data_IF_868448196434
#
_entry.id   IF_868448196434
#
_cell.length_a   1.000
_cell.length_b   1.000
_cell.length_c   1.000
_cell.angle_alpha   90.00
_cell.angle_beta   90.00
_cell.angle_gamma   90.00
#
_symmetry.space_group_name_H-M   'P 1'
#
loop_
_entity.id
_entity.type
_entity.pdbx_description
1 polymer ?
#
# COMPACT_ATOMS: atom_id res chain seq x y z
N UNK A 1 7.95 -12.80 4.44
CA UNK A 1 7.78 -12.07 5.57
C UNK A 1 7.13 -11.09 4.50
N UNK A 2 6.30 -10.01 4.94
CA UNK A 2 5.88 -8.40 4.75
C UNK A 2 6.86 -7.99 5.21
N UNK A 3 7.89 -7.05 5.01
CA UNK A 3 8.84 -6.27 5.49
C UNK A 3 8.10 -4.99 5.79
N UNK A 4 8.17 -4.81 6.72
CA UNK A 4 7.32 -2.83 6.22
C UNK A 4 8.35 -2.24 6.52
N UNK A 5 8.36 -1.09 5.31
CA UNK A 5 9.36 -0.49 5.13
C UNK A 5 9.10 0.92 5.05
N UNK A 6 9.95 1.84 6.33
CA UNK A 6 9.18 3.15 7.09
C UNK A 6 9.29 4.04 5.85
N UNK A 7 10.45 4.46 4.73
CA UNK A 7 10.80 5.21 3.76
C UNK A 7 9.22 6.09 3.35
N UNK A 8 7.87 5.08 2.99
CA UNK A 8 6.67 5.68 2.86
C UNK A 8 6.21 6.22 3.82
N UNK A 9 6.45 6.76 4.99
CA UNK A 9 5.58 7.42 5.83
C UNK A 9 5.88 8.68 5.49
N UNK A 10 6.64 8.88 4.74
CA UNK A 10 6.12 10.63 4.30
C UNK A 10 5.89 11.20 2.65
N UNK A 11 4.87 10.19 2.50
CA UNK A 11 4.55 10.84 1.34
C UNK A 11 3.71 11.27 0.96
N UNK A 12 3.70 12.59 0.37
CA UNK A 12 3.09 14.26 0.88
C UNK A 12 2.48 14.08 -0.70
N UNK A 13 2.52 13.38 -1.53
CA UNK A 13 1.81 14.27 -2.75
C UNK A 13 0.58 13.48 -3.15
N UNK A 14 -0.62 14.20 -3.33
CA UNK A 14 -1.81 13.43 -2.98
C UNK A 14 -1.96 12.80 -4.39
N UNK A 15 -2.92 11.78 -4.48
CA UNK A 15 -2.92 11.34 -6.13
C UNK A 15 -4.00 10.67 -6.08
N UNK A 16 -5.64 11.00 -6.37
CA UNK A 16 -6.55 9.77 -6.43
C UNK A 16 -6.30 8.63 -7.44
N UNK A 17 -6.86 7.40 -6.83
CA UNK A 17 -6.97 6.39 -7.62
C UNK A 17 -7.92 5.85 -7.50
N UNK A 18 -8.70 4.73 -8.81
CA UNK A 18 -9.77 4.27 -8.28
C UNK A 18 -9.93 2.36 -8.49
N UNK A 19 -10.23 2.20 -7.40
CA UNK A 19 -9.87 0.32 -7.15
C UNK A 19 -11.65 -0.25 -7.48
N UNK A 20 -11.45 -1.31 -7.81
CA UNK A 20 -12.06 -2.66 -7.53
C UNK A 20 -12.54 -2.51 -6.24
N UNK A 21 -13.84 -2.91 -6.20
CA UNK A 21 -14.77 -2.59 -4.36
C UNK A 21 -13.56 -3.92 -3.62
N UNK A 22 -13.77 -4.96 -4.58
CA UNK A 22 -12.94 -6.65 -4.02
C UNK A 22 -11.56 -6.22 -3.79
N UNK A 23 -10.42 -5.16 -4.36
CA UNK A 23 -9.34 -5.01 -4.25
C UNK A 23 -9.27 -3.66 -2.89
N UNK A 24 -9.66 -3.20 -2.98
CA UNK A 24 -10.18 -2.05 -1.92
C UNK A 24 -10.54 -3.01 -0.38
N UNK A 25 -11.18 -3.84 -0.64
CA UNK A 25 -11.60 -4.52 0.24
C UNK A 25 -10.08 -5.37 1.23
N UNK A 26 -9.68 -6.23 0.10
CA UNK A 26 -8.29 -7.13 0.39
C UNK A 26 -7.01 -6.26 1.11
N UNK A 27 -6.99 -5.08 -0.22
CA UNK A 27 -6.15 -4.37 0.76
C UNK A 27 -5.94 -2.80 2.10
N UNK A 28 -7.50 -3.26 1.86
CA UNK A 28 -7.88 -2.60 3.56
C UNK A 28 -7.45 -3.40 5.29
N UNK A 29 -8.05 -4.64 4.76
CA UNK A 29 -7.98 -5.73 5.55
C UNK A 29 -6.93 -6.26 5.74
N UNK A 30 -5.92 -6.19 4.45
CA UNK A 30 -4.06 -6.24 4.66
C UNK A 30 -3.87 -5.56 5.53
N UNK A 31 -4.15 -4.00 4.98
CA UNK A 31 -3.44 -2.44 5.95
C UNK A 31 -3.96 -2.92 7.48
N UNK A 32 -4.92 -3.54 7.82
CA UNK A 32 -5.50 -3.77 9.32
C UNK A 32 -4.50 -4.91 9.82
N UNK A 33 -4.61 -5.66 9.31
CA UNK A 33 -4.10 -6.88 9.69
C UNK A 33 -2.33 -6.99 10.45
N UNK A 34 -1.85 -5.75 9.25
CA UNK A 34 -0.24 -5.42 9.72
C UNK A 34 0.22 -4.09 10.31
N UNK A 35 -0.93 -3.47 10.88
CA UNK A 35 -1.02 -2.40 11.60
C UNK A 35 -0.27 -0.78 11.12
N UNK A 36 -0.69 -0.95 9.67
CA UNK A 36 0.23 0.20 8.83
C UNK A 36 -0.61 0.82 7.93
N UNK A 37 -0.32 2.33 7.72
CA UNK A 37 -1.58 2.73 6.65
C UNK A 37 -2.11 2.62 5.34
N UNK A 38 -3.60 2.58 5.23
CA UNK A 38 -3.64 2.13 3.41
C UNK A 38 -2.80 2.91 2.26
N UNK A 39 -2.27 3.88 2.76
CA UNK A 39 -1.73 4.32 1.86
C UNK A 39 0.27 3.88 1.78
N UNK A 40 0.28 3.86 2.93
CA UNK A 40 1.90 2.94 3.06
C UNK A 40 1.89 1.65 2.65
N UNK A 41 0.70 0.83 2.20
CA UNK A 41 0.42 -0.33 1.96
C UNK A 41 0.59 -0.22 0.74
N UNK A 42 -0.54 0.58 -0.18
CA UNK A 42 -0.38 0.89 -1.76
C UNK A 42 1.33 1.46 -1.74
N UNK A 43 1.84 2.33 -1.10
CA UNK A 43 3.00 2.67 -1.67
C UNK A 43 4.33 1.29 -2.22
N UNK A 44 4.19 0.61 -1.04
CA UNK A 44 4.98 -0.77 -0.88
C UNK A 44 4.66 -1.81 -2.14
N UNK A 45 3.17 -1.96 -2.57
CA UNK A 45 2.67 -2.43 -3.73
C UNK A 45 3.28 -1.98 -4.76
N UNK A 46 2.96 -0.88 -4.56
CA UNK A 46 3.56 -0.23 -5.94
C UNK A 46 5.30 -0.76 -6.03
N UNK A 47 6.29 -0.33 -5.32
CA UNK A 47 7.20 -0.15 -5.28
C UNK A 47 7.94 -1.60 -5.80
N UNK A 48 7.24 -3.43 -4.76
CA UNK A 48 7.67 -4.43 -5.07
C UNK A 48 7.14 -4.23 -6.60
N UNK A 49 6.17 -3.88 -7.12
CA UNK A 49 5.55 -4.63 -9.06
C UNK A 49 6.93 -3.92 -9.40
N UNK A 50 7.52 -2.47 -9.10
CA UNK A 50 8.14 -1.81 -9.92
C UNK A 50 9.55 -2.81 -9.96
N UNK A 51 9.85 -2.89 -9.04
CA UNK A 51 10.97 -4.16 -8.52
C UNK A 51 11.23 -5.00 -9.33
N UNK A 52 10.08 -5.36 -9.60
CA UNK A 52 10.00 -7.30 -10.05
C UNK A 52 9.35 -6.81 -11.71
N UNK A 53 9.39 -5.81 -12.73
CA UNK A 53 9.15 -5.81 -13.75
C UNK A 53 10.41 -6.42 -14.69
#
# INVERSE_FOLDING_TARGET
MFEIDNQYANANVPRTIRFTDQLFEDLNRTAEKNHISFNMLVLQCCRYALSHL
#
